data_IF_604145028517
#
_entry.id   IF_604145028517
#
_cell.length_a   1.000
_cell.length_b   1.000
_cell.length_c   1.000
_cell.angle_alpha   90.00
_cell.angle_beta   90.00
_cell.angle_gamma   90.00
#
_symmetry.space_group_name_H-M   'P 1'
#
loop_
_entity.id
_entity.type
_entity.pdbx_description
1 polymer ?
#
# COMPACT_ATOMS: atom_id res chain seq x y z
N UNK A 1 -1.73 -19.14 -11.56
CA UNK A 1 -2.62 -17.64 -11.67
C UNK A 1 -1.47 -16.76 -11.94
N UNK A 2 -1.66 -16.28 -12.99
CA UNK A 2 -1.14 -14.64 -12.75
C UNK A 2 -1.20 -13.84 -12.08
N UNK A 3 -1.79 -13.39 -11.27
CA UNK A 3 -2.06 -13.25 -9.91
C UNK A 3 -1.67 -13.59 -8.78
N UNK A 4 -1.01 -12.80 -8.25
CA UNK A 4 -0.52 -12.90 -6.37
C UNK A 4 -1.48 -12.45 -5.54
N UNK A 5 -2.06 -13.01 -4.30
CA UNK A 5 -2.42 -12.40 -3.35
C UNK A 5 -1.20 -11.80 -2.14
N UNK A 6 -1.91 -11.18 -1.88
CA UNK A 6 -0.58 -10.50 -0.67
C UNK A 6 -1.57 -9.56 0.40
N UNK A 7 -0.88 -9.61 1.60
CA UNK A 7 -1.87 -8.95 2.72
C UNK A 7 -0.99 -8.12 3.49
N UNK A 8 -1.46 -6.51 3.53
CA UNK A 8 -1.17 -5.46 3.71
C UNK A 8 -1.35 -5.21 5.68
N UNK A 9 -0.31 -5.38 6.22
CA UNK A 9 -0.24 -5.83 7.96
C UNK A 9 -0.93 -4.27 8.47
N UNK A 10 -1.22 -3.41 7.68
CA UNK A 10 -2.26 -2.33 8.76
C UNK A 10 -3.19 -3.38 9.77
N UNK A 11 -3.75 -3.88 9.62
CA UNK A 11 -4.99 -4.91 10.94
C UNK A 11 -3.95 -5.11 11.71
N UNK A 12 -2.91 -5.30 11.44
CA UNK A 12 -2.22 -6.09 12.97
C UNK A 12 -1.15 -5.48 13.66
N UNK A 13 -1.28 -3.79 13.29
CA UNK A 13 -0.60 -2.60 13.90
C UNK A 13 -0.94 -3.27 15.82
N UNK A 14 -0.16 -2.66 16.42
CA UNK A 14 -0.52 -3.02 17.53
C UNK A 14 -1.40 -4.12 18.54
N UNK A 15 -1.51 -5.10 17.62
CA UNK A 15 -1.52 -6.28 17.89
C UNK A 15 -0.66 -7.35 18.23
N UNK A 16 0.44 -6.95 17.53
CA UNK A 16 1.76 -7.98 17.85
C UNK A 16 2.75 -6.96 17.95
N UNK A 17 3.58 -7.22 18.89
CA UNK A 17 4.78 -6.40 19.00
C UNK A 17 6.09 -7.39 18.70
N UNK A 18 6.06 -8.11 18.70
CA UNK A 18 7.02 -9.30 18.56
C UNK A 18 7.27 -10.15 17.08
N UNK A 19 8.49 -9.57 16.20
CA UNK A 19 8.25 -10.41 15.00
C UNK A 19 7.80 -12.05 14.47
N UNK A 20 8.18 -12.51 15.88
CA UNK A 20 8.30 -14.10 15.57
C UNK A 20 6.78 -14.47 15.71
N UNK A 21 5.76 -13.87 16.95
CA UNK A 21 4.35 -13.99 16.96
C UNK A 21 3.77 -13.45 15.80
N UNK A 22 3.82 -12.06 15.17
CA UNK A 22 3.62 -12.03 13.82
C UNK A 22 3.74 -12.59 12.81
N UNK A 23 4.96 -13.31 12.18
CA UNK A 23 5.25 -13.74 11.04
C UNK A 23 4.62 -15.10 11.57
N UNK A 24 4.89 -16.05 12.48
CA UNK A 24 4.18 -17.43 12.54
C UNK A 24 2.41 -17.18 12.63
N UNK A 25 1.69 -15.92 12.95
CA UNK A 25 0.21 -15.76 12.73
C UNK A 25 0.27 -15.93 11.55
N UNK A 26 0.89 -14.97 10.58
CA UNK A 26 0.78 -14.79 9.07
C UNK A 26 1.22 -16.50 8.32
N UNK A 27 1.88 -17.05 9.09
CA UNK A 27 2.08 -18.23 8.03
C UNK A 27 1.47 -19.14 8.44
N UNK A 28 1.16 -19.30 10.06
CA UNK A 28 0.74 -20.64 10.73
C UNK A 28 -1.35 -20.55 10.50
N UNK A 29 -1.85 -19.12 10.91
CA UNK A 29 -3.05 -19.15 10.99
C UNK A 29 -3.83 -18.20 9.90
N UNK A 30 -2.99 -17.44 8.88
CA UNK A 30 -3.46 -16.79 7.88
C UNK A 30 -3.11 -17.65 6.26
N UNK A 31 -2.41 -17.94 6.61
CA UNK A 31 -1.58 -19.14 5.52
C UNK A 31 -1.39 -18.56 3.89
N UNK A 32 -1.02 -16.73 4.05
CA UNK A 32 -0.68 -16.57 3.17
C UNK A 32 0.83 -16.00 3.11
N UNK A 33 1.34 -16.23 2.29
CA UNK A 33 2.66 -15.92 2.19
C UNK A 33 3.89 -14.44 2.02
N UNK A 34 3.12 -13.73 0.77
CA UNK A 34 3.45 -12.55 0.36
C UNK A 34 2.84 -11.22 1.59
N UNK A 35 3.84 -10.57 1.98
CA UNK A 35 3.51 -9.35 2.89
C UNK A 35 3.20 -8.43 2.50
N UNK A 36 2.93 -7.08 2.58
CA UNK A 36 3.57 -5.81 2.62
C UNK A 36 3.57 -4.92 4.24
N UNK A 37 4.65 -4.62 4.22
CA UNK A 37 4.83 -4.19 5.93
C UNK A 37 4.33 -2.81 5.60
N UNK A 38 3.72 -2.65 7.10
CA UNK A 38 3.66 -1.42 7.32
C UNK A 38 4.67 -0.62 8.27
N UNK A 39 5.41 0.56 8.68
CA UNK A 39 6.77 1.14 9.17
C UNK A 39 6.10 1.06 11.04
N UNK A 40 5.32 0.70 11.41
CA UNK A 40 4.99 0.82 12.41
C UNK A 40 5.91 -0.55 12.92
N UNK A 41 5.93 -1.97 12.39
CA UNK A 41 6.97 -3.05 12.85
C UNK A 41 7.69 -2.29 13.36
N UNK A 42 8.70 -1.75 12.19
CA UNK A 42 9.95 -0.97 12.27
C UNK A 42 10.04 0.31 11.97
N UNK A 43 10.00 1.01 13.00
CA UNK A 43 9.46 2.62 12.70
C UNK A 43 11.04 3.51 12.68
N UNK A 44 11.37 3.81 11.33
CA UNK A 44 12.62 4.35 10.89
C UNK A 44 12.91 5.48 12.00
N UNK A 45 11.94 6.03 12.77
CA UNK A 45 12.64 7.06 13.69
C UNK A 45 13.16 6.51 14.97
N UNK A 46 12.81 5.29 14.88
CA UNK A 46 13.88 4.80 16.15
C UNK A 46 15.12 5.02 15.89
N UNK A 47 15.91 4.56 17.10
CA UNK A 47 17.46 4.24 17.43
C UNK A 47 17.90 3.31 16.31
N UNK A 48 19.19 3.46 15.55
CA UNK A 48 19.87 2.80 14.86
C UNK A 48 20.04 1.40 15.46
N UNK A 49 20.45 1.08 16.97
CA UNK A 49 20.38 -0.38 17.33
C UNK A 49 19.27 -0.92 17.84
N UNK A 50 18.00 -0.63 18.00
CA UNK A 50 17.01 -1.14 18.00
C UNK A 50 16.29 -1.38 16.71
N UNK A 51 16.51 -0.62 15.74
CA UNK A 51 15.95 -0.21 14.52
C UNK A 51 16.70 -2.00 13.49
N UNK A 52 18.26 -1.98 13.50
CA UNK A 52 18.80 -3.39 13.22
C UNK A 52 18.61 -4.57 14.06
N UNK A 53 18.37 -4.29 15.45
CA UNK A 53 17.73 -5.51 16.10
C UNK A 53 16.46 -6.47 15.70
N UNK A 54 15.76 -5.54 15.29
CA UNK A 54 14.25 -5.76 14.95
C UNK A 54 14.19 -6.56 13.19
N UNK A 55 15.07 -5.58 12.82
CA UNK A 55 15.16 -6.06 11.30
C UNK A 55 15.65 -7.10 11.49
N UNK A 56 16.78 -7.71 12.46
CA UNK A 56 17.09 -9.19 12.24
C UNK A 56 16.55 -10.19 12.65
N UNK A 57 15.68 -9.83 13.95
CA UNK A 57 14.66 -10.43 13.98
C UNK A 57 13.20 -11.02 13.52
N UNK A 58 13.29 -9.97 12.31
CA UNK A 58 12.15 -10.19 11.40
C UNK A 58 12.50 -10.92 10.29
N UNK A 59 13.75 -10.70 9.84
CA UNK A 59 14.58 -11.53 8.72
C UNK A 59 14.40 -12.93 9.50
N UNK A 60 14.92 -13.32 10.70
CA UNK A 60 14.88 -14.96 10.86
C UNK A 60 13.23 -15.10 11.13
N UNK A 61 12.62 -14.73 10.90
CA UNK A 61 11.21 -15.19 11.49
C UNK A 61 10.85 -15.47 9.64
N UNK A 62 11.32 -14.23 9.02
CA UNK A 62 10.76 -14.45 7.58
C UNK A 62 11.44 -15.82 7.28
N UNK A 63 12.95 -16.01 7.06
CA UNK A 63 13.21 -17.07 6.86
C UNK A 63 13.44 -18.86 7.26
N UNK A 64 12.51 -18.51 8.73
CA UNK A 64 12.25 -19.76 9.10
C UNK A 64 10.82 -20.07 8.78
N UNK A 65 10.04 -18.76 8.30
CA UNK A 65 8.41 -19.40 7.93
C UNK A 65 8.06 -19.32 6.19
N UNK A 66 8.77 -19.07 5.45
CA UNK A 66 8.57 -19.07 4.30
C UNK A 66 7.98 -17.52 3.93
N UNK A 67 7.29 -17.29 4.71
CA UNK A 67 6.76 -15.66 4.86
C UNK A 67 7.64 -14.51 3.94
N UNK A 68 7.35 -13.97 2.82
CA UNK A 68 8.22 -12.48 2.54
C UNK A 68 7.49 -11.25 2.27
N UNK A 69 8.37 -10.34 2.74
CA UNK A 69 7.87 -9.07 2.15
C UNK A 69 8.01 -8.43 0.70
N UNK A 70 6.82 -8.32 0.64
CA UNK A 70 7.00 -7.40 -0.87
C UNK A 70 7.58 -6.43 -1.65
N UNK A 71 6.32 -5.44 -0.29
CA UNK A 71 6.66 -4.20 -0.48
C UNK A 71 6.76 -3.61 1.47
N UNK A 72 6.96 -1.97 1.39
CA UNK A 72 6.89 -1.75 2.50
C UNK A 72 5.73 -0.51 2.43
N UNK A 73 4.72 0.01 3.27
CA UNK A 73 4.09 0.93 3.33
C UNK A 73 4.03 1.76 4.34
N UNK A 74 3.57 3.29 4.08
CA UNK A 74 3.25 3.72 5.45
C UNK A 74 2.15 2.93 6.42
N UNK A 75 1.94 2.78 7.71
CA UNK A 75 0.51 2.71 7.95
C UNK A 75 -0.62 3.53 8.23
N UNK A 76 -1.31 3.29 9.25
CA UNK A 76 -2.71 4.22 9.21
C UNK A 76 -1.56 5.30 10.57
N UNK A 77 -1.03 5.44 10.73
CA UNK A 77 0.14 6.51 11.73
C UNK A 77 1.13 7.10 10.89
N UNK A 78 1.25 6.92 9.74
CA UNK A 78 1.77 7.24 8.91
C UNK A 78 1.27 8.27 7.63
N UNK A 79 -0.03 8.70 8.08
CA UNK A 79 -0.77 9.87 7.07
C UNK A 79 -0.89 10.87 7.55
N UNK A 80 0.68 11.77 6.81
CA UNK A 80 1.06 13.07 7.38
C UNK A 80 1.25 13.72 5.98
N UNK A 81 1.87 15.31 5.97
CA UNK A 81 1.97 15.82 4.78
C UNK A 81 3.62 15.79 4.60
N UNK A 82 4.28 15.61 4.90
CA UNK A 82 6.24 14.82 4.14
C UNK A 82 6.23 15.30 3.26
N UNK A 83 6.51 15.23 2.07
CA UNK A 83 6.96 15.58 0.82
C UNK A 83 5.84 16.72 0.62
N UNK A 84 4.79 16.86 0.92
CA UNK A 84 3.73 18.06 0.57
C UNK A 84 3.84 19.25 2.13
N UNK A 85 4.61 19.37 2.92
CA UNK A 85 4.65 20.33 3.86
C UNK A 85 5.64 21.13 3.48
N UNK A 86 5.21 22.42 3.63
CA UNK A 86 5.60 23.73 2.88
C UNK A 86 7.13 24.18 3.70
N UNK A 87 7.23 23.83 4.87
CA UNK A 87 8.53 23.90 5.47
C UNK A 87 9.40 22.67 5.12
N UNK A 88 10.65 23.12 4.34
CA UNK A 88 11.95 22.60 3.85
C UNK A 88 12.68 21.88 5.17
N UNK A 89 12.62 22.21 6.26
CA UNK A 89 13.36 21.46 7.31
C UNK A 89 12.35 19.63 7.24
N UNK A 90 10.93 19.99 7.63
CA UNK A 90 10.34 18.98 7.96
C UNK A 90 10.44 18.33 6.61
N UNK A 91 10.50 18.52 5.20
CA UNK A 91 10.47 17.57 3.76
C UNK A 91 11.87 16.64 4.04
N UNK A 92 13.13 17.49 4.87
CA UNK A 92 14.37 17.06 4.39
C UNK A 92 14.43 16.20 6.05
N UNK A 93 13.34 15.81 7.06
CA UNK A 93 13.44 14.82 8.06
C UNK A 93 12.88 13.78 7.15
N UNK A 94 11.96 13.98 6.35
CA UNK A 94 10.98 12.77 5.91
C UNK A 94 11.70 12.17 5.01
N UNK A 95 12.88 12.86 4.26
CA UNK A 95 13.71 12.11 3.05
C UNK A 95 14.58 11.20 3.73
N UNK A 96 15.19 11.67 4.97
CA UNK A 96 16.29 10.95 5.61
C UNK A 96 14.90 9.84 6.61
N UNK A 97 13.77 9.94 6.47
CA UNK A 97 12.89 8.80 7.48
C UNK A 97 12.92 7.96 6.15
N UNK A 98 12.14 8.02 4.47
CA UNK A 98 12.21 7.58 3.88
C UNK A 98 13.19 6.74 3.50
N UNK A 99 14.36 7.03 3.49
CA UNK A 99 15.77 6.70 3.04
C UNK A 99 15.70 5.53 3.87
N UNK A 100 16.38 5.59 5.34
CA UNK A 100 15.75 4.41 6.47
C UNK A 100 14.53 3.23 5.94
N UNK A 101 13.62 4.28 5.83
CA UNK A 101 12.51 2.86 5.65
C UNK A 101 12.88 2.08 3.97
N UNK A 102 13.83 2.92 3.46
CA UNK A 102 14.12 1.40 1.76
C UNK A 102 14.94 0.70 2.68
N UNK A 103 15.90 1.47 3.64
CA UNK A 103 17.10 0.23 4.21
C UNK A 103 16.41 -1.10 4.67
N UNK A 104 15.65 -0.59 5.84
CA UNK A 104 15.46 -1.74 6.55
C UNK A 104 14.72 -2.94 5.04
N UNK A 105 13.98 -1.96 4.32
CA UNK A 105 12.76 -3.28 3.83
C UNK A 105 13.69 -3.52 3.14
N UNK A 106 14.89 -3.74 2.21
CA UNK A 106 15.49 -4.21 1.75
C UNK A 106 16.20 -4.79 1.84
N UNK A 107 16.46 -4.46 3.32
CA UNK A 107 16.97 -6.10 4.63
C UNK A 107 16.38 -6.83 4.77
N UNK A 108 14.72 -6.73 4.54
CA UNK A 108 13.72 -7.83 4.57
C UNK A 108 13.75 -8.72 3.40
N UNK A 109 14.16 -7.97 2.16
CA UNK A 109 14.06 -8.49 0.80
C UNK A 109 12.75 -7.89 0.49
N UNK A 110 12.64 -6.87 0.20
CA UNK A 110 11.14 -6.09 0.29
C UNK A 110 12.21 -5.41 -1.52
N UNK A 111 11.17 -5.21 -2.17
CA UNK A 111 12.05 -4.75 -3.54
C UNK A 111 11.25 -3.29 -3.63
N UNK A 112 10.44 -2.54 -3.78
CA UNK A 112 9.60 -1.34 -3.36
C UNK A 112 8.76 -0.82 -1.84
N UNK A 113 9.08 0.51 -2.04
CA UNK A 113 8.41 1.26 -0.87
C UNK A 113 7.54 2.29 -1.41
N UNK A 114 6.36 2.69 -0.41
CA UNK A 114 6.06 3.65 -0.83
C UNK A 114 4.86 4.48 0.23
N UNK A 115 3.87 5.23 -0.32
CA UNK A 115 2.71 5.88 0.48
C UNK A 115 2.01 6.90 -0.15
N UNK A 116 1.03 7.62 0.03
CA UNK A 116 0.82 8.76 -0.33
C UNK A 116 1.57 9.78 -1.20
N UNK A 117 1.29 10.49 -2.29
CA UNK A 117 2.37 11.05 -2.95
C UNK A 117 2.81 12.02 -2.91
N UNK A 118 1.80 12.76 -2.06
CA UNK A 118 2.27 13.70 -0.76
C UNK A 118 0.78 14.76 -0.31
N UNK A 119 0.44 15.20 1.16
CA UNK A 119 -0.42 15.74 1.39
C UNK A 119 -0.43 17.60 1.49
N UNK A 120 -1.44 17.74 0.81
CA UNK A 120 -1.21 19.77 1.18
C UNK A 120 -2.07 19.98 2.14
N UNK A 121 -1.52 21.24 2.44
CA UNK A 121 -2.42 21.81 3.19
C UNK A 121 -3.78 22.35 2.41
N UNK A 122 -4.77 22.70 3.10
CA UNK A 122 -5.63 24.14 2.50
C UNK A 122 -5.24 24.51 1.42
N UNK A 123 -4.54 25.83 1.86
CA UNK A 123 -3.95 26.80 1.71
C UNK A 123 -2.97 26.25 0.67
N UNK A 124 -2.33 25.60 0.71
CA UNK A 124 -1.53 25.08 -0.41
C UNK A 124 -2.01 24.46 -1.67
N UNK A 125 -3.11 23.92 -1.30
CA UNK A 125 -3.73 23.21 -2.38
C UNK A 125 -5.01 23.96 -3.20
N UNK A 126 -5.60 25.36 -2.34
CA UNK A 126 -6.31 26.02 -3.08
C UNK A 126 -5.87 27.09 -3.87
N UNK A 127 -4.15 27.49 -3.86
CA UNK A 127 -3.82 28.48 -4.77
C UNK A 127 -2.58 27.73 -5.62
N UNK A 128 -2.94 27.41 -6.84
CA UNK A 128 -2.47 27.09 -7.93
C UNK A 128 -1.60 27.03 -8.13
N UNK A 129 -0.62 28.20 -8.07
CA UNK A 129 0.79 28.63 -8.01
C UNK A 129 1.66 28.01 -7.05
N UNK A 130 0.92 28.02 -5.77
CA UNK A 130 1.87 27.18 -4.58
C UNK A 130 1.70 25.40 -4.88
N UNK A 131 0.26 25.31 -5.18
CA UNK A 131 0.09 23.90 -5.18
C UNK A 131 1.21 23.56 -6.76
N UNK A 132 1.51 23.58 -7.64
CA UNK A 132 2.25 23.74 -8.67
C UNK A 132 3.61 23.49 -8.07
N UNK A 133 4.34 24.55 -7.66
CA UNK A 133 5.81 24.78 -7.03
C UNK A 133 5.88 23.44 -6.02
N UNK A 134 5.08 23.02 -5.04
CA UNK A 134 4.80 22.11 -4.02
C UNK A 134 4.92 20.96 -4.39
N UNK A 135 4.03 20.32 -5.76
CA UNK A 135 4.45 19.29 -6.19
C UNK A 135 5.66 18.93 -7.10
N UNK A 136 6.41 20.21 -7.73
CA UNK A 136 7.58 19.80 -8.26
C UNK A 136 8.88 19.16 -7.19
N UNK A 137 8.67 20.41 -5.52
CA UNK A 137 9.82 19.76 -4.78
C UNK A 137 8.88 18.25 -4.45
N UNK A 138 7.69 18.23 -4.07
CA UNK A 138 7.59 16.55 -3.69
C UNK A 138 8.29 16.06 -4.72
N UNK A 139 8.59 15.88 -6.02
CA UNK A 139 9.41 15.36 -6.97
C UNK A 139 10.62 14.99 -6.73
N UNK A 140 11.12 16.32 -6.58
CA UNK A 140 12.86 16.28 -6.32
C UNK A 140 13.08 15.37 -4.89
N UNK A 141 11.70 15.55 -3.81
CA UNK A 141 12.06 14.37 -2.46
C UNK A 141 12.48 13.10 -3.02
N UNK A 142 11.22 12.60 -4.04
CA UNK A 142 10.89 11.56 -3.80
C UNK A 142 12.28 10.95 -5.06
N UNK A 143 12.93 11.80 -5.75
CA UNK A 143 13.89 11.56 -6.88
C UNK A 143 15.03 11.17 -5.58
N UNK A 144 15.29 11.67 -4.63
CA UNK A 144 16.60 12.08 -3.54
C UNK A 144 16.28 10.16 -2.82
N UNK A 145 14.65 9.96 -2.75
CA UNK A 145 14.36 8.43 -2.12
C UNK A 145 15.00 7.29 -3.08
N UNK A 146 13.99 7.37 -4.69
CA UNK A 146 14.79 6.90 -5.34
C UNK A 146 16.18 6.67 -5.87
N UNK A 147 16.71 7.64 -6.02
CA UNK A 147 18.32 7.39 -5.44
C UNK A 147 18.88 6.90 -4.66
N UNK A 148 18.84 6.82 -3.43
CA UNK A 148 19.18 5.77 -2.41
C UNK A 148 18.41 4.25 -2.31
N UNK A 149 17.40 4.53 -2.64
CA UNK A 149 16.60 3.27 -2.92
C UNK A 149 17.07 2.25 -3.72
N UNK A 150 17.69 2.96 -5.08
CA UNK A 150 18.21 1.82 -5.77
C UNK A 150 19.56 0.89 -5.70
N UNK A 151 20.23 2.62 -4.46
CA UNK A 151 21.87 1.82 -3.95
C UNK A 151 21.50 0.46 -2.97
N UNK A 152 20.42 0.49 -1.88
CA UNK A 152 19.46 -0.51 -1.59
C UNK A 152 19.17 -1.92 -1.87
N UNK A 153 19.46 -1.52 -3.22
CA UNK A 153 18.33 -2.80 -3.81
C UNK A 153 17.13 -2.62 -4.15
N UNK A 154 16.32 -1.32 -3.99
CA UNK A 154 15.06 -1.65 -4.54
C UNK A 154 14.75 -1.77 -5.70
N UNK A 155 13.33 -2.08 -6.09
CA UNK A 155 13.14 -2.43 -7.97
C UNK A 155 12.55 -0.87 -8.06
N UNK A 156 11.68 -0.59 -7.85
CA UNK A 156 10.68 0.82 -7.95
C UNK A 156 10.49 1.25 -6.55
N UNK A 157 9.55 2.31 -6.65
CA UNK A 157 9.26 3.10 -5.55
C UNK A 157 7.35 3.39 -5.72
N UNK A 158 6.56 3.47 -4.99
CA UNK A 158 5.42 3.52 -5.84
C UNK A 158 4.66 4.50 -4.79
N UNK A 159 3.86 5.15 -5.06
CA UNK A 159 2.65 6.28 -4.81
C UNK A 159 0.89 5.53 -4.63
N UNK A 160 0.03 6.30 -3.60
CA UNK A 160 -1.24 5.97 -3.84
C UNK A 160 -1.87 6.99 -4.06
N UNK A 161 -2.69 6.53 -4.69
CA UNK A 161 -3.81 7.68 -5.31
C UNK A 161 -4.94 7.48 -3.79
N UNK A 162 -5.50 8.95 -3.72
CA UNK A 162 -6.17 9.19 -2.45
C UNK A 162 -7.47 9.79 -3.03
N UNK A 163 -8.74 9.67 -1.89
CA UNK A 163 -9.67 9.88 -2.44
C UNK A 163 -10.09 11.45 -2.21
N UNK A 164 -8.81 12.39 -2.12
CA UNK A 164 -9.47 13.67 -1.66
C UNK A 164 -8.17 14.58 -2.29
N UNK A 165 -8.67 15.40 -3.51
CA UNK A 165 -7.51 16.31 -4.13
C UNK A 165 -6.49 16.99 -3.59
N UNK A 166 -6.81 17.19 -1.95
CA UNK A 166 -5.19 17.51 -1.66
C UNK A 166 -4.30 16.10 -1.36
N UNK A 167 -4.44 15.07 -1.82
CA UNK A 167 -3.16 14.16 -1.51
C UNK A 167 -3.31 13.68 -2.63
N UNK A 168 -3.88 14.03 -3.75
CA UNK A 168 -3.58 13.24 -5.43
C UNK A 168 -4.70 12.34 -5.39
N UNK A 169 -4.88 11.96 -7.24
CA UNK A 169 -5.18 10.83 -7.50
C UNK A 169 -6.84 10.82 -7.72
N UNK A 170 -7.41 11.23 -6.90
CA UNK A 170 -9.05 11.31 -6.43
C UNK A 170 -9.67 11.14 -7.51
N UNK A 171 -9.24 11.47 -8.82
CA UNK A 171 -10.24 11.04 -9.84
C UNK A 171 -8.97 9.60 -10.83
N UNK A 172 -9.53 9.24 -11.70
CA UNK A 172 -8.73 8.34 -13.14
C UNK A 172 -7.88 9.40 -13.97
N UNK A 173 -7.98 10.26 -14.25
CA UNK A 173 -8.19 11.61 -14.83
C UNK A 173 -6.63 12.69 -14.40
N UNK A 174 -6.82 12.45 -13.20
CA UNK A 174 -5.96 12.84 -12.00
C UNK A 174 -5.05 12.14 -11.73
N UNK A 175 -4.98 11.09 -11.20
CA UNK A 175 -3.97 9.58 -10.83
C UNK A 175 -3.18 9.70 -12.28
N UNK A 176 -3.41 9.43 -13.76
CA UNK A 176 -3.14 8.92 -14.60
C UNK A 176 -2.00 10.12 -15.03
N UNK A 177 -2.62 11.76 -14.93
CA UNK A 177 -1.76 13.09 -15.48
C UNK A 177 -0.75 13.27 -13.88
N UNK A 178 -0.81 12.77 -12.98
CA UNK A 178 0.62 13.26 -11.78
C UNK A 178 1.32 11.23 -12.35
N UNK A 179 0.83 10.45 -12.66
CA UNK A 179 1.59 9.47 -13.16
C UNK A 179 3.04 9.82 -14.23
N UNK A 180 2.15 10.10 -15.17
CA UNK A 180 2.75 10.64 -16.86
C UNK A 180 3.91 11.63 -15.94
N UNK A 181 3.59 12.82 -14.88
CA UNK A 181 4.73 13.69 -14.47
C UNK A 181 5.56 13.01 -13.61
N UNK A 182 5.52 11.93 -13.04
CA UNK A 182 6.04 10.98 -12.42
C UNK A 182 7.47 10.79 -13.30
N UNK A 183 6.74 9.47 -14.51
CA UNK A 183 7.24 9.21 -15.64
C UNK A 183 8.34 10.15 -16.32
N UNK A 184 7.93 11.48 -16.44
CA UNK A 184 8.89 12.16 -16.90
C UNK A 184 10.19 12.93 -16.17
N UNK A 185 9.91 12.63 -14.93
CA UNK A 185 11.01 13.00 -14.30
C UNK A 185 12.28 12.08 -14.48
N UNK A 186 12.25 10.86 -14.48
CA UNK A 186 13.57 9.93 -15.33
C UNK A 186 13.93 9.81 -13.77
N UNK A 187 13.70 8.85 -12.76
CA UNK A 187 14.11 9.14 -11.39
C UNK A 187 14.70 7.34 -11.56
N UNK A 188 16.27 7.57 -10.58
CA UNK A 188 16.79 6.55 -10.06
C UNK A 188 16.45 5.23 -10.65
N UNK A 189 15.21 4.82 -9.97
CA UNK A 189 14.47 3.65 -10.06
C UNK A 189 12.98 4.60 -10.65
N UNK A 190 11.73 3.38 -11.53
CA UNK A 190 10.79 3.95 -11.81
C UNK A 190 10.12 4.03 -10.31
N UNK A 191 8.99 5.34 -10.49
CA UNK A 191 7.65 4.90 -9.39
C UNK A 191 6.60 4.73 -9.90
N UNK A 192 5.74 4.03 -9.39
CA UNK A 192 4.65 3.09 -9.86
C UNK A 192 3.17 4.11 -9.05
N UNK A 193 2.42 3.57 -9.73
CA UNK A 193 1.14 3.95 -8.84
C UNK A 193 1.06 2.72 -7.49
N UNK A 194 0.55 2.42 -6.92
CA UNK A 194 -0.76 1.85 -5.98
C UNK A 194 -1.54 2.19 -5.68
N UNK A 195 -1.99 1.46 -6.80
CA UNK A 195 -3.77 1.78 -6.69
C UNK A 195 -4.56 0.55 -5.70
N UNK A 196 -5.29 1.99 -5.08
CA UNK A 196 -6.78 1.24 -4.37
C UNK A 196 -7.67 1.73 -4.75
N UNK A 197 -8.25 0.27 -5.69
CA UNK A 197 -9.47 0.82 -6.44
C UNK A 197 -10.79 1.01 -6.13
N UNK A 198 -10.53 1.89 -4.74
CA UNK A 198 -11.91 2.03 -4.17
C UNK A 198 -11.75 3.34 -3.42
N UNK A 199 -10.54 4.47 -3.88
CA UNK A 199 -10.24 5.70 -3.47
C UNK A 199 -10.67 6.89 -4.76
N UNK A 200 -11.91 6.21 -5.26
CA UNK A 200 -12.53 7.54 -5.89
C UNK A 200 -12.76 8.44 -5.32
N UNK A 201 -13.38 9.55 -6.06
CA UNK A 201 -13.87 10.94 -5.54
C UNK A 201 -15.37 10.51 -5.76
N UNK A 202 -16.39 10.42 -4.63
CA UNK A 202 -17.87 10.18 -4.68
C UNK A 202 -18.38 11.45 -4.82
N UNK A 203 -17.51 12.42 -4.54
CA UNK A 203 -19.08 13.35 -5.49
C UNK A 203 -17.97 13.93 -6.80
N UNK A 204 -17.52 13.39 -7.07
CA UNK A 204 -17.18 13.55 -8.91
C UNK A 204 -18.76 13.45 -9.83
N UNK A 205 -18.52 14.22 -10.45
CA UNK A 205 -19.82 14.21 -11.61
C UNK A 205 -19.40 12.80 -12.67
N UNK A 206 -18.38 12.68 -13.12
CA UNK A 206 -17.87 11.18 -13.44
C UNK A 206 -17.85 9.93 -12.51
N UNK A 207 -19.32 9.44 -13.09
CA UNK A 207 -19.08 7.88 -11.66
C UNK A 207 -18.11 7.09 -12.27
N UNK A 208 -17.18 7.05 -13.52
CA UNK A 208 -16.16 5.90 -13.47
C UNK A 208 -15.07 6.36 -11.92
N UNK A 209 -15.42 7.37 -11.56
CA UNK A 209 -14.16 8.03 -10.54
C UNK A 209 -14.04 7.35 -9.12
N UNK A 210 -15.58 6.91 -9.49
CA UNK A 210 -15.81 6.03 -8.24
C UNK A 210 -16.46 4.81 -8.20
N UNK A 211 -16.08 3.63 -9.15
CA UNK A 211 -16.13 2.77 -9.68
C UNK A 211 -15.32 1.79 -10.25
N UNK A 212 -15.10 1.16 -9.34
CA UNK A 212 -13.98 0.40 -8.47
C UNK A 212 -13.58 -0.58 -9.89
N UNK A 213 -14.58 -0.95 -10.47
CA UNK A 213 -14.18 -1.90 -11.89
C UNK A 213 -13.80 -1.13 -12.97
N UNK A 214 -14.18 0.71 -13.18
CA UNK A 214 -13.10 1.48 -13.70
C UNK A 214 -12.05 1.91 -13.37
N UNK A 215 -11.45 1.75 -12.43
CA UNK A 215 -10.50 2.01 -11.75
C UNK A 215 -9.44 0.27 -12.09
N UNK A 216 -10.06 -0.52 -11.93
CA UNK A 216 -9.67 -1.79 -12.35
C UNK A 216 -9.12 -2.36 -13.80
N UNK A 217 -10.07 -1.44 -14.63
CA UNK A 217 -9.43 -1.29 -16.31
C UNK A 217 -8.52 -0.14 -16.33
N UNK A 218 -9.04 0.45 -15.77
CA UNK A 218 -7.78 1.95 -15.78
C UNK A 218 -6.25 1.79 -15.49
N UNK A 219 -6.16 1.53 -14.14
CA UNK A 219 -4.39 1.18 -13.53
C UNK A 219 -3.44 0.15 -13.90
N UNK A 220 -4.05 -1.04 -13.88
CA UNK A 220 -3.36 -2.29 -13.69
C UNK A 220 -1.86 -2.03 -14.47
N UNK A 221 -1.83 -1.13 -15.88
CA UNK A 221 -0.02 -1.06 -16.30
C UNK A 221 0.61 -0.04 -15.62
N UNK A 222 0.13 0.62 -14.69
CA UNK A 222 0.83 1.04 -14.29
C UNK A 222 0.80 0.99 -12.68
N UNK A 223 0.22 0.08 -11.91
CA UNK A 223 0.14 -0.28 -10.73
C UNK A 223 0.30 -1.64 -10.62
N UNK A 224 1.95 -1.93 -10.22
CA UNK A 224 2.43 -3.50 -9.82
C UNK A 224 1.45 -3.92 -8.66
N UNK A 225 0.82 -2.99 -7.64
CA UNK A 225 0.34 -3.43 -6.71
C UNK A 225 -0.65 -2.76 -6.61
N UNK A 226 -1.98 -3.59 -6.48
CA UNK A 226 -3.36 -3.04 -6.56
C UNK A 226 -4.14 -3.15 -4.62
N UNK A 227 -4.26 -2.38 -4.07
CA UNK A 227 -5.08 -2.71 -3.03
C UNK A 227 -6.79 -2.77 -3.41
N UNK A 228 -7.15 -3.78 -2.57
CA UNK A 228 -8.39 -4.58 -2.48
C UNK A 228 -8.61 -4.19 -1.14
N UNK A 229 -10.46 -4.36 -1.08
CA UNK A 229 -11.10 -4.08 0.09
C UNK A 229 -12.54 -4.71 -0.62
N UNK A 230 -13.35 -5.00 0.61
CA UNK A 230 -14.94 -5.18 0.17
C UNK A 230 -14.97 -3.47 0.81
N UNK A 231 -16.19 -3.43 -0.44
CA UNK A 231 -16.80 -2.01 -0.70
C UNK A 231 -18.04 -1.73 -0.60
N UNK A 232 -19.12 -1.00 -0.16
CA UNK A 232 -20.08 -0.52 -0.43
C UNK A 232 -20.44 0.48 -1.52
N UNK A 233 -21.34 0.72 -2.44
CA UNK A 233 -21.42 1.55 -3.86
C UNK A 233 -21.53 2.97 -3.03
N UNK A 234 -21.79 2.95 -2.02
CA UNK A 234 -22.17 4.38 -1.19
C UNK A 234 -21.46 5.46 -0.07
N UNK A 235 -20.62 4.25 -0.16
CA UNK A 235 -19.46 4.57 1.21
C UNK A 235 -18.26 4.30 0.81
N UNK A 236 -18.35 3.41 0.29
CA UNK A 236 -16.18 2.64 0.66
C UNK A 236 -16.66 1.74 1.74
N UNK A 237 -14.78 2.18 2.21
CA UNK A 237 -14.67 1.37 3.22
C UNK A 237 -13.75 0.77 3.42
N UNK A 238 -12.81 -0.22 4.12
CA UNK A 238 -11.88 -0.97 3.95
C UNK A 238 -12.10 -2.08 4.88
N UNK A 239 -13.44 -2.75 4.40
CA UNK A 239 -14.19 -3.94 5.21
C UNK A 239 -13.58 -4.82 4.33
N UNK A 240 -13.03 -6.45 5.52
CA UNK A 240 -12.97 -7.87 4.96
C UNK A 240 -13.94 -8.03 4.67
N UNK A 241 -13.13 -9.07 3.84
CA UNK A 241 -14.34 -9.85 2.44
C UNK A 241 -15.14 -11.09 3.37
N UNK A 242 -15.95 -10.69 4.65
CA UNK A 242 -16.32 -11.92 5.58
C UNK A 242 -18.01 -11.82 4.51
N UNK A 243 -18.28 -13.54 4.72
CA UNK A 243 -20.02 -13.55 4.45
C UNK A 243 -20.89 -12.55 4.66
N UNK A 244 -20.42 -12.03 5.67
CA UNK A 244 -21.69 -10.74 5.87
C UNK A 244 -21.23 -9.37 4.99
N UNK A 245 -20.05 -9.36 4.63
CA UNK A 245 -19.97 -8.03 3.88
C UNK A 245 -19.88 -8.11 2.49
N UNK A 246 -19.60 -9.32 2.43
CA UNK A 246 -19.59 -9.75 0.61
C UNK A 246 -21.10 -9.77 -0.05
N UNK A 247 -22.48 -10.40 1.21
CA UNK A 247 -23.69 -9.98 0.93
C UNK A 247 -24.13 -8.42 0.65
N UNK A 248 -23.49 -7.58 0.76
CA UNK A 248 -23.85 -5.86 0.58
C UNK A 248 -22.74 -5.56 -0.23
N UNK A 249 -21.50 -6.15 -0.35
CA UNK A 249 -20.19 -5.34 -1.16
C UNK A 249 -20.52 -5.41 -2.78
N UNK A 250 -19.60 -4.68 -3.47
CA UNK A 250 -19.74 -4.66 -4.74
C UNK A 250 -18.16 -5.26 -5.15
N UNK A 251 -17.54 -5.52 -4.20
CA UNK A 251 -16.29 -6.25 -5.26
C UNK A 251 -15.97 -7.95 -5.15
N UNK A 252 -16.02 -8.32 -6.31
CA UNK A 252 -16.57 -9.51 -6.45
C UNK A 252 -15.30 -10.12 -7.27
N UNK A 253 -14.86 -11.76 -6.76
CA UNK A 253 -13.47 -11.70 -7.70
C UNK A 253 -13.09 -12.36 -9.00
N UNK A 254 -14.08 -12.85 -9.67
CA UNK A 254 -14.16 -13.16 -11.20
C UNK A 254 -14.27 -11.71 -11.92
N UNK A 255 -15.43 -10.77 -11.60
CA UNK A 255 -15.49 -9.98 -12.20
C UNK A 255 -14.24 -8.64 -12.14
N UNK A 256 -13.48 -8.25 -11.06
CA UNK A 256 -12.88 -8.17 -10.95
C UNK A 256 -11.68 -8.25 -11.42
N UNK A 257 -10.83 -9.24 -11.24
CA UNK A 257 -9.89 -10.04 -12.01
C UNK A 257 -10.11 -10.22 -13.69
N UNK A 258 -10.97 -10.07 -14.20
CA UNK A 258 -11.68 -9.84 -15.48
C UNK A 258 -11.48 -8.32 -16.01
N UNK A 259 -11.98 -7.64 -14.72
CA UNK A 259 -11.57 -5.97 -15.23
C UNK A 259 -9.82 -5.64 -15.57
N UNK A 260 -8.99 -6.27 -14.21
CA UNK A 260 -7.54 -5.92 -14.41
C UNK A 260 -7.24 -6.64 -15.90
N UNK A 261 -7.72 -7.82 -15.97
CA UNK A 261 -7.03 -8.20 -17.74
C UNK A 261 -7.49 -7.49 -18.75
N UNK A 262 -8.83 -6.87 -19.03
CA UNK A 262 -9.10 -5.88 -19.51
C UNK A 262 -8.37 -5.15 -19.74
N UNK A 263 -7.59 -4.08 -18.77
CA UNK A 263 -6.78 -2.87 -18.22
C UNK A 263 -5.35 -3.30 -18.53
N UNK A 264 -5.69 -4.71 -19.06
CA UNK A 264 -3.91 -5.26 -19.33
C UNK A 264 -2.97 -5.42 -18.19
N UNK A 265 -3.63 -6.00 -16.99
CA UNK A 265 -2.91 -6.56 -15.94
C UNK A 265 -3.02 -8.19 -16.26
N UNK A 266 -1.27 -8.49 -15.83
CA UNK A 266 -0.66 -10.20 -15.71
C UNK A 266 -0.73 -10.69 -14.73
N UNK A 267 0.77 -9.63 -14.14
CA UNK A 267 1.05 -10.27 -12.96
C UNK A 267 0.91 -9.41 -11.89
N UNK A 268 0.44 -8.07 -11.49
CA UNK A 268 -0.16 -7.69 -10.31
C UNK A 268 -0.18 -8.38 -9.41
N UNK A 269 0.29 -7.75 -8.27
CA UNK A 269 0.45 -8.23 -6.65
C UNK A 269 -1.43 -7.46 -6.17
N UNK A 270 -2.22 -8.15 -6.00
CA UNK A 270 -3.18 -7.80 -5.46
C UNK A 270 -2.99 -7.92 -3.86
N UNK A 271 -3.30 -6.87 -2.88
CA UNK A 271 -3.03 -6.86 -1.53
C UNK A 271 -4.60 -6.22 -0.78
N UNK A 272 -4.21 -7.50 -0.21
CA UNK A 272 -5.91 -7.16 1.27
C UNK A 272 -5.38 -5.80 2.11
N UNK A 273 -6.16 -4.91 1.77
CA UNK A 273 -6.13 -3.74 2.63
C UNK A 273 -7.30 -3.54 3.44
N UNK A 274 -7.12 -3.95 4.60
CA UNK A 274 -8.14 -4.45 5.84
C UNK A 274 -7.90 -3.27 6.64
N UNK A 275 -9.36 -2.81 7.54
CA UNK A 275 -9.25 -1.60 8.51
C UNK A 275 -10.36 -2.03 9.65
N UNK A 276 -10.11 -2.39 11.07
CA UNK A 276 -10.41 -2.51 11.73
C UNK A 276 -11.11 -1.80 13.22
N UNK A 277 -11.73 -1.35 13.35
CA UNK A 277 -12.58 -0.73 14.50
C UNK A 277 -11.60 -1.42 16.01
N UNK A 278 -10.73 -0.65 16.34
CA UNK A 278 -9.73 -0.97 18.01
C UNK A 278 -11.11 -0.91 18.91
N UNK A 279 -12.11 -1.47 18.55
CA UNK A 279 -13.58 -1.78 20.17
C UNK A 279 -14.12 -3.07 19.94
N UNK A 280 -13.92 -3.31 21.09
CA UNK A 280 -14.57 -4.78 21.03
C UNK A 280 -16.31 -4.77 20.48
N UNK A 281 -16.62 -5.72 19.97
CA UNK A 281 -15.71 -7.13 19.49
C UNK A 281 -15.56 -7.28 18.26
N UNK A 282 -15.00 -5.92 17.25
CA UNK A 282 -14.67 -5.80 16.03
C UNK A 282 -13.03 -5.96 16.69
N UNK A 283 -12.35 -5.88 17.50
CA UNK A 283 -10.59 -6.48 17.66
C UNK A 283 -10.46 -7.54 17.73
N UNK A 284 -11.22 -8.43 18.31
CA UNK A 284 -11.19 -9.67 18.20
C UNK A 284 -11.31 -10.64 16.99
N UNK A 285 -12.14 -9.81 16.04
CA UNK A 285 -12.62 -10.57 15.06
C UNK A 285 -11.58 -10.82 13.59
N UNK A 286 -10.14 -9.66 14.15
CA UNK A 286 -9.45 -9.01 13.10
C UNK A 286 -8.77 -10.41 12.41
N UNK A 287 -8.29 -11.65 13.09
CA UNK A 287 -7.24 -12.80 12.39
C UNK A 287 -8.43 -13.61 11.87
N UNK A 288 -9.54 -13.67 12.76
CA UNK A 288 -10.94 -14.63 11.72
C UNK A 288 -11.10 -13.79 10.50
N UNK A 289 -11.60 -12.57 10.40
CA UNK A 289 -12.35 -12.03 9.08
C UNK A 289 -11.07 -12.16 8.56
N UNK A 290 -9.58 -11.90 8.40
CA UNK A 290 -8.44 -11.67 7.72
C UNK A 290 -8.49 -13.19 6.62
N UNK A 291 -8.45 -14.43 7.78
CA UNK A 291 -8.57 -15.75 7.44
C UNK A 291 -9.70 -15.77 6.42
N UNK A 292 -10.46 -15.24 6.70
CA UNK A 292 -12.07 -15.18 5.99
C UNK A 292 -11.47 -14.85 4.44
N UNK A 293 -11.06 -13.51 4.74
CA UNK A 293 -10.87 -12.74 3.63
C UNK A 293 -10.19 -13.70 2.34
N UNK A 294 -8.63 -14.17 3.02
CA UNK A 294 -7.63 -14.94 2.40
C UNK A 294 -8.58 -16.00 1.66
N UNK A 295 -9.21 -17.18 2.07
CA UNK A 295 -9.89 -17.87 1.76
C UNK A 295 -11.10 -17.44 0.73
N UNK A 296 -11.77 -16.07 0.99
CA UNK A 296 -12.46 -15.72 -0.20
C UNK A 296 -11.85 -15.78 -1.43
N UNK A 297 -10.25 -15.09 -1.92
CA UNK A 297 -10.02 -14.86 -2.78
C UNK A 297 -9.13 -16.22 -3.50
N UNK A 298 -8.66 -17.00 -2.01
CA UNK A 298 -7.90 -18.44 -2.35
C UNK A 298 -8.34 -19.33 -3.80
N UNK A 299 -9.63 -19.34 -4.33
CA UNK A 299 -9.82 -20.47 -5.13
C UNK A 299 -9.58 -19.39 -6.44
N UNK A 300 -9.22 -17.84 -6.39
CA UNK A 300 -9.05 -17.33 -8.03
C UNK A 300 -7.89 -16.70 -7.95
N UNK A 301 -6.38 -16.61 -6.81
CA UNK A 301 -5.86 -16.14 -6.88
C UNK A 301 -4.17 -16.99 -6.07
N UNK A 302 -3.52 -16.80 -6.55
CA UNK A 302 -2.33 -17.41 -5.95
C UNK A 302 -1.90 -16.58 -4.51
N UNK A 303 -2.19 -17.23 -3.63
CA UNK A 303 -1.95 -17.02 -1.79
C UNK A 303 -0.03 -17.31 -1.74
N UNK A 304 0.77 -18.01 -2.53
CA UNK A 304 1.91 -18.62 -1.94
C UNK A 304 1.70 -19.83 -0.48
N UNK A 305 0.49 -20.25 -0.26
CA UNK A 305 0.25 -21.08 0.76
C UNK A 305 1.24 -22.48 0.85
N UNK A 306 1.32 -22.87 -0.53
CA UNK A 306 1.98 -23.80 -0.57
C UNK A 306 3.78 -23.64 -0.41
N UNK A 307 4.58 -22.55 -0.29
CA UNK A 307 5.62 -22.48 -0.30
C UNK A 307 6.08 -22.11 1.00
N UNK A 308 4.81 -21.85 2.06
CA UNK A 308 5.45 -21.59 3.94
C UNK A 308 5.96 -23.15 4.04
N UNK A 309 6.76 -22.93 4.53
CA UNK A 309 6.92 -23.91 5.86
C UNK A 309 6.54 -24.24 7.01
N UNK A 310 6.39 -25.16 7.42
CA UNK A 310 5.84 -26.12 8.58
C UNK A 310 6.81 -25.76 9.67
#
# INVERSE_FOLDING_TARGET
MPFSLSLNTNPLVNRFADPDDLIDTIACKLRIRDIQLTHEFINPAWETPLINRLTRSMAAALARTGVRVTSGMTGPYGRLNHFGHPDAEVRGHYINWFKTFATILADLGATSIGTQFAIFTYVDYDDPARRAALIDRALDCWAEVAAHGKDAGLHHLFWEPMSVGREFGHTIADAMALQARIEATGMAIPMWMMADIDHGDLTSPDPHDYDPYAWARAVPRKSPIIHIKQSLMDKGGHRPFTAENNAKGTIQPVPLLNAFHAGGGEHNEICLELSFKEREPADRQVIPAIAESIAFWAPHINTGAADLKS
#
